data_IF_503392280863
#
_entry.id   IF_503392280863
#
_cell.length_a   1.000
_cell.length_b   1.000
_cell.length_c   1.000
_cell.angle_alpha   90.00
_cell.angle_beta   90.00
_cell.angle_gamma   90.00
#
_symmetry.space_group_name_H-M   'P 1'
#
loop_
_entity.id
_entity.type
_entity.pdbx_description
1 polymer ?
#
# COMPACT_ATOMS: atom_id res chain seq x y z
N UNK A 1 5.66 19.86 -7.77
CA UNK A 1 4.76 19.52 -7.07
C UNK A 1 5.10 19.13 -5.53
N UNK A 2 4.30 18.80 -4.63
CA UNK A 2 4.58 18.43 -3.20
C UNK A 2 5.30 16.87 -3.26
N UNK A 3 5.20 16.09 -4.33
CA UNK A 3 5.13 14.82 -3.96
C UNK A 3 6.53 14.47 -4.84
N UNK A 4 6.42 14.58 -6.12
CA UNK A 4 7.35 14.60 -6.97
C UNK A 4 9.05 15.88 -6.77
N UNK A 5 9.91 15.94 -7.10
CA UNK A 5 11.29 16.49 -7.46
C UNK A 5 11.53 16.78 -8.79
N UNK A 6 12.27 17.93 -8.49
CA UNK A 6 12.77 18.74 -9.63
C UNK A 6 13.93 18.02 -9.53
N UNK A 7 14.69 17.96 -10.90
CA UNK A 7 16.39 17.75 -11.42
C UNK A 7 16.92 18.71 -10.43
N UNK A 8 18.32 18.43 -9.77
CA UNK A 8 18.76 19.37 -9.24
C UNK A 8 18.61 20.11 -7.58
N UNK A 9 16.60 19.03 -7.57
CA UNK A 9 16.99 19.90 -5.94
C UNK A 9 16.90 19.32 -4.90
N UNK A 10 17.19 19.44 -3.78
CA UNK A 10 18.60 19.07 -2.65
C UNK A 10 17.19 17.98 -1.62
N UNK A 11 16.27 18.08 -1.64
CA UNK A 11 15.17 17.68 -1.05
C UNK A 11 14.68 16.23 -2.04
N UNK A 12 15.35 16.33 -3.08
CA UNK A 12 14.52 14.94 -3.96
C UNK A 12 14.96 13.66 -3.39
N UNK A 13 15.66 13.14 -2.63
CA UNK A 13 15.70 12.27 -1.47
C UNK A 13 14.49 11.55 -0.79
N UNK A 14 14.01 13.07 -0.53
CA UNK A 14 12.79 12.17 -0.13
C UNK A 14 11.11 12.60 -0.71
N UNK A 15 11.66 13.13 -2.16
CA UNK A 15 10.52 13.01 -3.24
C UNK A 15 10.38 11.83 -4.32
N UNK A 16 9.26 11.25 -4.59
CA UNK A 16 8.98 10.23 -5.74
C UNK A 16 9.32 11.06 -7.20
N UNK A 17 10.05 10.39 -7.78
CA UNK A 17 10.66 10.43 -9.58
C UNK A 17 9.60 9.46 -10.86
N UNK A 18 9.96 9.67 -11.78
CA UNK A 18 9.13 8.56 -12.64
C UNK A 18 10.70 8.41 -13.65
N UNK A 19 10.03 7.30 -13.98
CA UNK A 19 10.71 6.58 -15.31
C UNK A 19 9.59 6.99 -16.53
N UNK A 20 10.35 7.34 -17.57
CA UNK A 20 9.40 7.47 -18.70
C UNK A 20 10.44 6.22 -19.92
N UNK A 21 9.27 4.86 -20.18
CA UNK A 21 9.44 3.63 -20.74
C UNK A 21 9.67 3.79 -21.84
N UNK A 22 9.24 4.98 -22.74
CA UNK A 22 8.54 5.54 -23.88
C UNK A 22 7.70 4.44 -24.75
N UNK A 23 7.08 3.60 -24.07
CA UNK A 23 6.39 2.45 -24.72
C UNK A 23 5.33 2.05 -23.42
N UNK A 24 3.45 1.67 -23.87
CA UNK A 24 2.62 1.80 -23.23
C UNK A 24 2.61 0.57 -22.67
N UNK A 25 2.65 -0.14 -21.32
CA UNK A 25 2.15 -1.08 -20.92
C UNK A 25 0.98 -1.52 -20.02
N UNK A 26 0.73 -2.63 -19.39
CA UNK A 26 -0.09 -2.76 -18.68
C UNK A 26 0.11 -2.53 -16.87
N UNK A 27 -0.51 -1.42 -16.08
CA UNK A 27 -0.48 -1.38 -14.88
C UNK A 27 -0.31 -3.54 -14.20
N UNK A 28 0.50 -3.73 -13.30
CA UNK A 28 0.26 -4.65 -12.49
C UNK A 28 -0.56 -5.57 -12.35
N UNK A 29 -1.37 -4.64 -11.86
CA UNK A 29 -2.79 -5.20 -11.21
C UNK A 29 -4.02 -5.44 -12.09
N UNK A 30 -3.82 -4.88 -13.50
CA UNK A 30 -4.28 -5.10 -13.95
C UNK A 30 -4.20 -6.02 -14.97
N UNK A 31 -2.87 -6.14 -15.59
CA UNK A 31 -1.90 -7.57 -15.96
C UNK A 31 -2.26 -8.88 -15.30
N UNK A 32 -2.13 -9.27 -13.63
CA UNK A 32 -2.77 -9.95 -13.11
C UNK A 32 -3.98 -10.27 -12.67
N UNK A 33 -4.76 -9.20 -12.88
CA UNK A 33 -6.50 -9.58 -13.31
C UNK A 33 -6.58 -9.88 -14.48
N UNK A 34 -6.31 -9.81 -15.29
CA UNK A 34 -6.54 -10.36 -16.89
C UNK A 34 -6.14 -12.00 -16.65
N UNK A 35 -5.08 -12.40 -15.73
CA UNK A 35 -4.92 -13.53 -16.25
C UNK A 35 -5.95 -14.84 -15.29
N UNK A 36 -6.39 -13.75 -14.04
CA UNK A 36 -7.24 -14.30 -13.05
C UNK A 36 -9.03 -14.53 -13.82
N UNK A 37 -9.14 -13.44 -15.15
CA UNK A 37 -10.38 -13.59 -15.63
C UNK A 37 -10.16 -15.08 -16.89
N UNK A 38 -9.24 -14.83 -17.92
CA UNK A 38 -8.85 -15.78 -18.79
C UNK A 38 -7.56 -16.12 -18.85
N UNK A 39 -6.86 -17.18 -19.02
CA UNK A 39 -5.16 -17.55 -18.57
C UNK A 39 -4.92 -17.35 -20.45
N UNK A 40 -5.73 -17.78 -21.37
CA UNK A 40 -5.29 -17.24 -22.91
C UNK A 40 -5.29 -15.97 -23.06
N UNK A 41 -5.70 -14.53 -22.13
CA UNK A 41 -5.12 -13.26 -22.04
C UNK A 41 -3.61 -13.06 -21.90
N UNK A 42 -3.42 -13.88 -20.51
CA UNK A 42 -1.33 -13.94 -20.46
C UNK A 42 -0.79 -14.67 -21.56
N UNK A 43 -1.32 -15.92 -22.05
CA UNK A 43 -0.55 -16.48 -23.06
C UNK A 43 -0.35 -15.53 -24.20
N UNK A 44 -1.33 -14.76 -24.78
CA UNK A 44 -1.01 -13.85 -25.82
C UNK A 44 -0.41 -12.56 -25.68
N UNK A 45 -0.07 -12.30 -24.29
CA UNK A 45 1.00 -11.25 -24.31
C UNK A 45 1.89 -11.75 -23.63
N UNK A 46 2.24 -12.83 -23.53
CA UNK A 46 3.51 -13.60 -23.30
C UNK A 46 3.76 -13.96 -24.60
N UNK A 47 3.50 -13.92 -25.87
CA UNK A 47 3.47 -14.49 -26.67
C UNK A 47 3.87 -15.83 -27.14
N UNK A 48 2.87 -16.28 -26.41
CA UNK A 48 2.92 -18.11 -26.25
C UNK A 48 1.52 -19.03 -27.08
N UNK A 49 0.62 -18.50 -26.94
CA UNK A 49 -1.14 -18.44 -27.45
C UNK A 49 -0.94 -17.31 -28.91
N UNK A 50 -1.27 -17.60 -29.88
CA UNK A 50 -1.85 -17.31 -30.94
C UNK A 50 -3.33 -17.18 -30.97
N UNK A 51 -3.64 -15.90 -31.48
CA UNK A 51 -5.21 -15.58 -31.41
C UNK A 51 -5.60 -14.96 -32.36
N UNK A 52 -6.62 -15.04 -32.76
CA UNK A 52 -7.61 -13.92 -33.66
C UNK A 52 -8.76 -13.26 -33.17
N UNK A 53 -8.83 -11.89 -33.18
CA UNK A 53 -10.11 -11.14 -32.91
C UNK A 53 -11.10 -11.46 -33.53
N UNK A 54 -11.88 -11.64 -32.92
CA UNK A 54 -13.78 -11.78 -33.03
C UNK A 54 -14.46 -10.95 -33.29
N UNK A 55 -14.87 -10.03 -34.05
CA UNK A 55 -15.66 -8.76 -34.11
C UNK A 55 -16.88 -8.75 -33.37
N UNK A 56 -17.71 -10.25 -33.46
CA UNK A 56 -18.81 -10.77 -32.98
C UNK A 56 -19.13 -10.78 -31.70
N UNK A 57 -18.33 -11.46 -30.88
CA UNK A 57 -18.17 -11.76 -29.96
C UNK A 57 -17.52 -10.64 -28.84
N UNK A 58 -16.23 -9.89 -29.44
CA UNK A 58 -15.53 -8.81 -28.99
C UNK A 58 -14.66 -9.71 -27.97
N UNK A 59 -13.70 -10.35 -28.32
CA UNK A 59 -12.54 -11.70 -27.43
C UNK A 59 -12.01 -12.24 -28.58
N UNK A 60 -10.65 -12.44 -27.89
CA UNK A 60 -10.11 -13.36 -28.39
C UNK A 60 -10.28 -14.77 -28.86
N UNK A 61 -10.43 -15.38 -30.28
CA UNK A 61 -10.25 -16.92 -29.81
C UNK A 61 -9.20 -17.37 -30.39
N UNK A 62 -8.44 -18.31 -29.40
CA UNK A 62 -7.32 -19.31 -30.03
C UNK A 62 -7.36 -19.73 -31.32
N UNK A 63 -5.92 -19.95 -32.03
CA UNK A 63 -5.78 -20.17 -33.21
C UNK A 63 -4.36 -20.61 -33.18
N UNK A 64 -3.74 -20.88 -34.38
CA UNK A 64 -2.79 -21.85 -34.46
C UNK A 64 -1.75 -20.50 -35.03
N UNK A 65 -0.30 -20.79 -35.14
CA UNK A 65 0.78 -20.21 -35.29
C UNK A 65 0.46 -19.25 -36.68
N UNK A 66 -0.26 -20.00 -37.97
CA UNK A 66 -0.41 -19.90 -39.53
C UNK A 66 -1.25 -18.71 -39.56
N UNK A 67 -2.43 -18.61 -38.86
CA UNK A 67 -3.49 -17.75 -38.91
C UNK A 67 -3.55 -16.91 -37.94
N UNK A 68 -2.97 -16.88 -36.71
CA UNK A 68 -3.37 -16.41 -35.51
C UNK A 68 -2.22 -15.31 -35.85
N UNK A 69 -1.98 -14.37 -34.46
CA UNK A 69 -1.00 -13.39 -33.98
C UNK A 69 -1.01 -13.59 -32.59
N UNK A 70 -0.13 -12.99 -32.39
CA UNK A 70 0.27 -13.11 -30.25
C UNK A 70 1.03 -11.69 -30.23
N UNK A 71 1.52 -11.71 -29.00
CA UNK A 71 1.88 -10.31 -28.44
C UNK A 71 1.37 -9.06 -27.69
N UNK A 72 1.68 -8.47 -26.94
CA UNK A 72 0.96 -7.35 -25.81
C UNK A 72 0.74 -6.29 -27.12
N UNK A 73 1.29 -6.00 -28.07
CA UNK A 73 1.13 -5.23 -29.14
C UNK A 73 -0.31 -5.82 -29.78
N UNK A 74 -0.70 -6.75 -30.16
CA UNK A 74 -2.08 -7.50 -30.56
C UNK A 74 -2.86 -7.48 -29.58
N UNK A 75 -2.72 -7.19 -28.24
CA UNK A 75 -3.89 -6.91 -27.17
C UNK A 75 -3.91 -5.91 -26.68
N UNK A 76 -3.01 -4.89 -27.10
CA UNK A 76 -3.54 -3.71 -26.64
C UNK A 76 -4.19 -3.08 -27.51
N UNK A 77 -4.02 -3.37 -29.10
CA UNK A 77 -5.07 -2.79 -30.21
C UNK A 77 -6.31 -3.05 -29.78
N UNK A 78 -6.54 -4.25 -29.17
CA UNK A 78 -8.34 -4.17 -29.09
C UNK A 78 -8.62 -4.27 -28.18
N UNK A 79 -7.53 -3.61 -26.98
CA UNK A 79 -7.91 -3.64 -25.64
C UNK A 79 -9.00 -3.00 -24.97
N UNK A 80 -9.35 -2.11 -25.88
CA UNK A 80 -10.93 -0.96 -25.18
C UNK A 80 -11.97 -1.56 -25.98
N UNK A 81 -12.08 -2.52 -26.98
CA UNK A 81 -13.24 -2.89 -27.30
C UNK A 81 -13.46 -4.16 -26.81
N UNK A 82 -12.80 -5.02 -25.56
CA UNK A 82 -12.67 -6.20 -25.25
C UNK A 82 -13.63 -6.20 -24.17
N UNK A 83 -14.77 -7.23 -24.67
CA UNK A 83 -15.77 -7.54 -23.87
C UNK A 83 -15.98 -8.75 -22.70
N UNK A 84 -16.35 -8.52 -21.64
CA UNK A 84 -15.98 -9.57 -20.95
C UNK A 84 -16.78 -10.62 -20.07
N UNK A 85 -16.88 -12.08 -20.36
CA UNK A 85 -18.14 -12.56 -19.73
C UNK A 85 -18.62 -12.77 -18.48
N UNK A 86 -19.43 -12.27 -17.82
CA UNK A 86 -20.04 -12.17 -16.65
C UNK A 86 -20.48 -14.16 -16.32
N UNK A 87 -20.02 -14.47 -15.18
CA UNK A 87 -20.67 -15.71 -14.41
C UNK A 87 -21.43 -15.88 -13.55
N UNK A 88 -21.50 -16.84 -12.66
CA UNK A 88 -22.30 -17.01 -11.37
C UNK A 88 -21.23 -16.94 -10.13
N UNK A 89 -20.05 -16.39 -10.84
CA UNK A 89 -18.87 -16.24 -9.54
C UNK A 89 -18.67 -14.36 -9.44
N UNK A 90 -19.55 -14.29 -7.85
CA UNK A 90 -19.15 -12.95 -7.44
C UNK A 90 -17.47 -12.28 -7.66
N UNK A 91 -16.88 -13.26 -7.44
CA UNK A 91 -15.17 -12.60 -7.78
C UNK A 91 -14.50 -12.28 -8.94
N UNK A 92 -15.57 -13.08 -9.85
CA UNK A 92 -15.16 -12.88 -11.26
C UNK A 92 -15.72 -11.76 -11.53
N UNK A 93 -16.86 -11.21 -10.91
CA UNK A 93 -17.67 -9.63 -11.55
C UNK A 93 -16.86 -8.48 -10.77
N UNK A 94 -16.41 -8.83 -9.56
CA UNK A 94 -15.28 -8.20 -8.76
C UNK A 94 -14.10 -7.81 -9.81
N UNK A 95 -13.92 -8.76 -10.52
CA UNK A 95 -12.05 -8.38 -11.20
C UNK A 95 -12.71 -7.79 -12.52
N UNK A 96 -13.88 -7.87 -13.39
CA UNK A 96 -14.18 -7.45 -14.56
C UNK A 96 -14.79 -5.85 -14.05
N UNK A 97 -15.49 -5.92 -12.78
CA UNK A 97 -15.77 -4.38 -12.40
C UNK A 97 -14.46 -3.52 -12.25
N UNK A 98 -13.26 -3.93 -11.80
CA UNK A 98 -12.38 -3.51 -11.39
C UNK A 98 -11.46 -3.28 -12.99
N UNK A 99 -11.68 -4.15 -14.04
CA UNK A 99 -10.99 -3.71 -15.12
C UNK A 99 -11.80 -2.48 -15.86
N UNK A 100 -13.06 -2.59 -15.97
CA UNK A 100 -13.74 -1.27 -16.69
C UNK A 100 -13.84 -0.14 -15.83
N UNK A 101 -13.24 -0.04 -14.48
CA UNK A 101 -13.69 1.11 -13.98
C UNK A 101 -12.29 1.54 -14.36
N UNK A 102 -10.83 1.12 -14.73
CA UNK A 102 -9.83 1.38 -14.89
C UNK A 102 -9.58 1.07 -16.13
N UNK A 103 -9.94 0.41 -17.25
CA UNK A 103 -10.29 0.18 -18.83
C UNK A 103 -9.63 1.00 -18.92
N UNK A 104 -9.74 2.63 -19.14
CA UNK A 104 -9.08 3.93 -20.20
C UNK A 104 -7.81 4.38 -19.39
N UNK A 105 -7.23 3.32 -18.75
CA UNK A 105 -5.85 4.70 -17.43
C UNK A 105 -5.50 2.65 -17.29
N UNK A 106 -5.36 2.04 -17.54
CA UNK A 106 -4.55 0.88 -17.98
C UNK A 106 -3.63 0.38 -18.01
N UNK A 107 -3.22 1.39 -19.69
CA UNK A 107 -1.92 1.16 -19.65
C UNK A 107 -1.09 2.38 -19.71
N UNK A 108 -0.03 2.74 -19.12
CA UNK A 108 1.33 3.73 -18.48
C UNK A 108 2.41 3.36 -19.46
N UNK A 109 3.00 4.43 -19.72
CA UNK A 109 4.21 4.89 -20.10
C UNK A 109 5.46 5.27 -19.07
N UNK A 110 4.87 5.35 -18.05
CA UNK A 110 5.47 6.20 -16.71
C UNK A 110 5.51 5.22 -15.73
N UNK A 111 7.03 4.86 -15.07
CA UNK A 111 6.57 4.16 -14.04
C UNK A 111 7.46 4.94 -12.93
N UNK A 112 6.43 5.15 -11.46
CA UNK A 112 6.96 5.85 -10.43
C UNK A 112 8.28 5.22 -9.30
N UNK A 113 9.21 5.95 -9.82
CA UNK A 113 10.49 5.51 -8.82
C UNK A 113 10.25 6.05 -7.09
N UNK A 114 10.59 5.03 -6.25
CA UNK A 114 10.66 5.45 -5.15
C UNK A 114 11.89 6.83 -4.54
N UNK A 115 11.75 7.43 -3.38
CA UNK A 115 12.30 8.04 -3.15
C UNK A 115 13.78 7.43 -2.46
N UNK A 116 14.98 8.72 -2.77
CA UNK A 116 16.17 7.75 -2.55
C UNK A 116 16.52 7.39 -1.48
N UNK A 117 15.75 8.16 -0.59
CA UNK A 117 16.16 7.73 1.17
C UNK A 117 15.46 7.01 1.24
N UNK A 118 14.64 6.34 0.82
CA UNK A 118 13.65 4.88 1.06
C UNK A 118 14.82 4.15 0.64
N UNK A 119 15.95 3.59 -0.51
CA UNK A 119 16.71 2.66 -0.87
C UNK A 119 18.03 2.80 -0.86
N UNK A 120 18.15 2.85 0.36
CA UNK A 120 20.07 2.78 0.89
C UNK A 120 20.80 2.12 0.09
N UNK A 121 21.94 2.52 -0.03
CA UNK A 121 22.88 2.40 -0.51
C UNK A 121 24.25 2.48 -0.03
N UNK A 122 24.36 1.40 0.93
CA UNK A 122 25.09 1.42 1.87
C UNK A 122 26.97 0.80 1.75
N UNK A 123 27.78 1.10 1.66
CA UNK A 123 29.15 0.97 1.82
C UNK A 123 29.85 0.39 3.06
N UNK A 124 30.20 -0.74 3.26
CA UNK A 124 31.16 -1.03 4.58
C UNK A 124 32.24 -1.19 4.30
N UNK A 125 33.28 -1.28 5.27
CA UNK A 125 34.39 -0.90 5.79
C UNK A 125 35.34 -1.38 5.02
N UNK A 126 34.75 -2.51 4.22
CA UNK A 126 35.53 -3.00 3.11
C UNK A 126 35.52 -2.78 1.65
N UNK A 127 34.65 -1.54 1.51
CA UNK A 127 34.32 -0.97 0.33
C UNK A 127 33.61 -1.72 -0.91
N UNK A 128 32.81 -2.59 0.33
CA UNK A 128 31.74 -4.03 -0.88
C UNK A 128 30.25 -2.59 -0.84
N UNK A 129 29.71 -2.78 -1.70
CA UNK A 129 28.57 -1.67 -1.77
C UNK A 129 27.12 -2.52 -1.66
N UNK A 130 26.38 -2.95 -0.24
CA UNK A 130 25.27 -3.18 -0.01
C UNK A 130 24.06 -2.27 -1.02
N UNK A 131 23.08 -2.79 -1.84
CA UNK A 131 22.05 -1.91 -2.37
C UNK A 131 20.72 -2.13 -2.10
N UNK A 132 19.63 -1.72 -2.13
CA UNK A 132 18.11 -1.79 -1.87
C UNK A 132 17.57 -2.87 -3.42
N UNK A 133 17.50 -4.35 -3.11
CA UNK A 133 16.58 -4.99 -4.39
C UNK A 133 16.39 -4.04 -5.49
N UNK A 134 15.38 -3.28 -5.05
CA UNK A 134 14.78 -2.12 -6.19
C UNK A 134 15.27 -1.76 -6.82
N UNK A 135 16.61 -1.17 -6.51
CA UNK A 135 17.32 -0.38 -7.09
C UNK A 135 17.74 -1.12 -8.38
N UNK A 136 18.28 -2.51 -8.36
CA UNK A 136 18.46 -3.68 -9.52
C UNK A 136 17.26 -3.71 -10.40
N UNK A 137 15.74 -3.51 -9.91
CA UNK A 137 14.82 -3.72 -10.71
C UNK A 137 14.80 -2.55 -11.61
N UNK A 138 14.85 -1.05 -10.95
CA UNK A 138 15.28 0.08 -11.67
C UNK A 138 16.24 0.29 -12.56
N UNK A 139 17.49 -0.23 -12.26
CA UNK A 139 18.67 -0.11 -13.19
C UNK A 139 17.95 -0.69 -14.73
N UNK A 140 17.34 -2.11 -14.68
CA UNK A 140 16.89 -2.77 -15.39
C UNK A 140 15.67 -2.68 -16.24
N UNK A 141 15.46 -1.58 -15.89
CA UNK A 141 14.21 -0.86 -16.17
C UNK A 141 14.78 0.14 -17.61
N UNK A 142 15.91 1.00 -16.92
CA UNK A 142 16.17 2.09 -17.52
C UNK A 142 17.04 1.73 -18.58
N UNK A 143 17.91 0.31 -18.29
CA UNK A 143 18.78 0.13 -19.61
C UNK A 143 17.58 -1.17 -20.50
N UNK A 144 16.66 -1.44 -20.65
CA UNK A 144 15.59 -1.56 -21.75
C UNK A 144 14.87 -0.18 -22.43
N UNK A 145 14.42 0.43 -21.34
CA UNK A 145 13.91 1.98 -21.69
C UNK A 145 15.16 2.88 -22.31
N UNK A 146 16.47 2.99 -22.24
CA UNK A 146 16.98 3.42 -23.02
C UNK A 146 17.24 2.80 -24.39
N UNK A 147 17.55 1.88 -24.39
CA UNK A 147 17.59 1.04 -25.78
C UNK A 147 16.56 1.22 -26.92
N UNK A 148 14.69 1.21 -26.32
CA UNK A 148 13.86 1.49 -27.16
C UNK A 148 13.73 2.73 -27.21
N UNK A 149 14.51 4.15 -26.69
CA UNK A 149 14.53 5.43 -26.93
C UNK A 149 14.97 5.64 -28.13
N UNK A 150 16.09 4.79 -28.39
CA UNK A 150 17.07 5.26 -30.04
C UNK A 150 16.28 4.07 -31.05
N UNK A 151 15.55 3.73 -31.02
CA UNK A 151 14.64 3.10 -31.99
C UNK A 151 13.51 3.39 -32.48
N UNK A 152 13.39 3.07 -33.74
CA UNK A 152 12.03 3.67 -34.59
C UNK A 152 10.85 2.71 -34.12
N UNK A 153 9.76 3.39 -33.08
CA UNK A 153 8.94 2.52 -32.40
C UNK A 153 7.76 2.13 -33.24
N UNK A 154 7.64 3.60 -34.31
CA UNK A 154 6.42 3.96 -35.21
C UNK A 154 5.81 2.58 -36.86
N UNK A 155 7.73 2.33 -37.12
CA UNK A 155 7.38 2.01 -38.21
C UNK A 155 6.71 0.35 -37.90
N UNK A 156 7.22 -0.24 -36.92
CA UNK A 156 7.02 -1.70 -36.47
C UNK A 156 6.91 -2.08 -35.06
N UNK A 157 5.84 -1.85 -34.73
CA UNK A 157 5.65 -1.85 -33.28
C UNK A 157 5.81 -3.26 -32.42
N UNK A 158 5.54 -4.08 -33.03
CA UNK A 158 5.41 -5.76 -32.93
C UNK A 158 6.55 -6.06 -32.76
N UNK A 159 7.98 -5.58 -33.05
CA UNK A 159 9.21 -6.54 -33.01
C UNK A 159 9.39 -6.12 -31.60
N UNK A 160 8.90 -4.74 -30.66
CA UNK A 160 9.24 -4.77 -29.57
C UNK A 160 8.51 -5.31 -28.65
N UNK A 161 7.56 -6.21 -28.51
CA UNK A 161 6.90 -7.11 -27.95
C UNK A 161 7.55 -7.62 -26.68
N UNK A 162 8.87 -8.40 -26.87
CA UNK A 162 9.77 -8.52 -26.18
C UNK A 162 10.38 -8.02 -24.89
N UNK A 163 10.58 -6.83 -25.52
CA UNK A 163 11.21 -5.38 -24.76
C UNK A 163 10.10 -5.31 -23.79
N UNK A 164 8.55 -4.94 -24.34
CA UNK A 164 7.24 -4.54 -23.32
C UNK A 164 7.02 -5.44 -22.39
N UNK A 165 7.29 -6.88 -22.88
CA UNK A 165 7.33 -8.32 -22.10
C UNK A 165 8.30 -8.15 -21.11
N UNK A 166 9.17 -8.02 -21.04
CA UNK A 166 10.44 -7.44 -20.18
C UNK A 166 10.31 -6.19 -19.20
N UNK A 167 9.80 -5.26 -19.78
CA UNK A 167 9.65 -4.39 -19.42
C UNK A 167 8.09 -4.52 -18.18
N UNK A 168 7.02 -4.82 -18.51
CA UNK A 168 5.94 -5.62 -18.12
C UNK A 168 6.14 -6.59 -16.65
N UNK A 169 7.27 -7.37 -16.98
CA UNK A 169 7.57 -8.30 -15.62
C UNK A 169 8.66 -7.15 -14.70
N UNK A 170 9.38 -6.57 -14.87
CA UNK A 170 10.14 -5.82 -14.23
C UNK A 170 9.18 -4.74 -13.18
N UNK A 171 8.29 -4.48 -13.82
CA UNK A 171 6.94 -3.67 -13.27
C UNK A 171 6.30 -4.42 -12.44
N UNK A 172 5.88 -5.55 -13.04
CA UNK A 172 4.94 -6.62 -11.94
C UNK A 172 6.07 -6.50 -10.65
N UNK A 173 7.30 -6.86 -10.92
CA UNK A 173 8.22 -7.26 -9.74
C UNK A 173 8.21 -5.94 -8.50
N UNK A 174 8.39 -4.88 -9.11
CA UNK A 174 8.69 -3.38 -8.26
C UNK A 174 7.21 -2.87 -7.53
N UNK A 175 6.37 -3.37 -8.12
CA UNK A 175 5.01 -3.70 -7.60
C UNK A 175 4.51 -4.48 -6.64
N UNK A 176 5.14 -6.00 -6.85
CA UNK A 176 4.78 -6.78 -5.86
C UNK A 176 6.06 -6.31 -4.70
N UNK A 177 7.13 -5.80 -5.18
CA UNK A 177 7.73 -5.25 -3.83
C UNK A 177 7.07 -4.32 -2.51
N UNK A 178 6.37 -3.43 -3.50
CA UNK A 178 5.60 -2.53 -3.01
C UNK A 178 4.77 -2.84 -2.21
N UNK A 179 3.92 -3.74 -2.88
CA UNK A 179 2.57 -4.71 -1.81
C UNK A 179 3.00 -5.21 -0.80
N UNK A 180 4.70 -6.33 -1.06
CA UNK A 180 5.01 -6.41 0.13
C UNK A 180 5.46 -5.87 1.36
N UNK A 181 5.91 -4.63 1.16
CA UNK A 181 6.05 -3.41 2.29
C UNK A 181 4.87 -2.83 2.88
N UNK A 182 3.92 -2.98 2.34
CA UNK A 182 2.63 -2.43 3.34
C UNK A 182 1.64 -3.47 3.27
N UNK A 183 1.80 -4.42 2.81
CA UNK A 183 0.33 -5.33 2.80
C UNK A 183 1.20 -6.41 4.18
N UNK A 184 -0.02 -6.82 4.51
CA UNK A 184 0.59 -7.66 5.96
C UNK A 184 0.10 -7.76 6.93
N UNK A 185 -0.09 -8.41 8.02
CA UNK A 185 -0.18 -8.03 9.37
C UNK A 185 1.12 -7.67 10.74
N UNK A 186 2.45 -7.67 9.78
CA UNK A 186 3.24 -7.30 10.15
C UNK A 186 3.63 -6.34 9.59
N UNK A 187 3.75 -5.80 8.17
CA UNK A 187 3.65 -5.08 7.36
C UNK A 187 3.32 -3.28 8.07
N UNK A 188 3.78 -2.61 6.70
CA UNK A 188 3.45 -1.00 7.32
C UNK A 188 2.41 -0.67 8.07
N UNK A 189 1.03 -0.89 7.05
CA UNK A 189 -0.25 -0.48 7.45
C UNK A 189 -0.56 -0.86 8.86
N UNK A 190 -0.47 -2.85 9.03
CA UNK A 190 -1.18 -3.30 9.90
C UNK A 190 -0.32 -3.01 11.41
N UNK A 191 0.64 -3.60 10.57
CA UNK A 191 2.00 -3.77 12.04
C UNK A 191 2.71 -2.43 12.47
N UNK A 192 2.79 -1.05 11.79
CA UNK A 192 3.20 -0.45 12.34
C UNK A 192 1.91 0.74 12.57
N UNK A 193 1.02 1.23 11.71
CA UNK A 193 0.29 2.31 11.33
C UNK A 193 -1.29 2.01 12.48
N UNK A 194 -1.65 0.95 11.80
CA UNK A 194 -2.93 0.38 12.57
C UNK A 194 -2.92 -0.08 14.11
N UNK A 195 -1.47 -0.61 14.12
CA UNK A 195 -0.60 -1.10 15.53
C UNK A 195 -0.51 0.15 16.65
N UNK A 196 -1.02 1.63 16.03
CA UNK A 196 -0.52 2.61 17.17
C UNK A 196 -0.97 2.44 18.46
N UNK A 197 0.51 2.42 19.25
CA UNK A 197 0.21 2.06 21.21
C UNK A 197 -0.77 3.42 21.71
N UNK A 198 -1.37 3.39 22.25
CA UNK A 198 -1.96 4.64 23.07
C UNK A 198 -1.32 4.42 24.45
N UNK A 199 -0.72 5.77 24.92
CA UNK A 199 -0.34 6.39 25.81
C UNK A 199 -1.17 6.09 27.09
N UNK A 200 -0.70 5.50 28.60
CA UNK A 200 -1.69 5.24 29.32
C UNK A 200 -2.46 4.67 28.94
N UNK A 201 -2.72 3.75 28.08
CA UNK A 201 -4.44 2.83 27.72
C UNK A 201 -3.29 1.38 28.70
N UNK A 202 -4.43 0.28 29.19
CA UNK A 202 -3.96 -0.62 29.94
C UNK A 202 -4.45 -1.73 29.46
N UNK A 203 -4.09 -3.06 29.25
CA UNK A 203 -4.06 -4.31 28.74
C UNK A 203 -5.00 -4.91 30.07
N UNK A 204 -6.12 -5.46 29.56
CA UNK A 204 -6.87 -6.53 30.74
C UNK A 204 -6.83 -8.40 29.78
N UNK A 205 -6.48 -9.21 30.80
CA UNK A 205 -7.24 -10.16 30.60
C UNK A 205 -8.45 -10.64 30.81
N UNK A 206 -9.19 -10.81 29.63
CA UNK A 206 -10.71 -11.51 29.30
C UNK A 206 -11.01 -12.70 30.81
N UNK A 207 -11.51 -12.68 32.08
CA UNK A 207 -11.86 -13.68 32.98
C UNK A 207 -13.46 -13.93 33.15
N UNK A 208 -13.74 -14.81 33.49
CA UNK A 208 -15.07 -14.84 33.92
C UNK A 208 -15.56 -13.87 34.75
N UNK A 209 -16.58 -13.31 34.89
CA UNK A 209 -16.82 -12.47 36.05
C UNK A 209 -16.99 -12.97 37.44
N UNK A 210 -16.77 -12.09 38.68
CA UNK A 210 -16.73 -13.38 39.98
C UNK A 210 -18.36 -13.22 39.93
N UNK A 211 -19.25 -14.19 40.15
CA UNK A 211 -20.35 -13.49 40.54
C UNK A 211 -20.43 -14.49 41.97
N UNK A 212 -21.66 -13.69 42.74
CA UNK A 212 -21.43 -13.59 43.97
C UNK A 212 -22.93 -14.65 44.16
N UNK A 213 -23.40 -14.82 43.12
CA UNK A 213 -24.43 -16.07 42.85
C UNK A 213 -24.33 -16.54 41.44
N UNK A 214 -25.13 -17.96 41.25
CA UNK A 214 -24.91 -18.86 40.26
C UNK A 214 -26.37 -18.39 39.40
N UNK A 215 -27.00 -17.19 39.84
CA UNK A 215 -28.52 -17.13 39.13
C UNK A 215 -27.72 -16.05 38.37
N UNK A 216 -28.44 -16.19 36.81
CA UNK A 216 -28.25 -14.99 35.82
C UNK A 216 -29.22 -14.52 36.37
N UNK A 217 -29.32 -12.76 36.58
CA UNK A 217 -30.39 -11.60 36.78
C UNK A 217 -30.55 -11.58 38.30
N UNK A 218 -29.49 -12.05 39.04
CA UNK A 218 -29.58 -11.84 40.27
C UNK A 218 -28.80 -10.39 40.61
N UNK A 219 -29.38 -9.55 41.66
CA UNK A 219 -28.88 -8.16 42.12
C UNK A 219 -27.43 -7.88 42.43
N UNK A 220 -26.68 -9.05 42.60
CA UNK A 220 -25.23 -8.75 42.41
C UNK A 220 -24.28 -9.82 41.70
N UNK A 221 -25.48 -10.13 40.68
CA UNK A 221 -24.94 -10.60 39.16
C UNK A 221 -24.43 -9.19 38.28
N UNK A 222 -22.84 -9.07 37.80
CA UNK A 222 -22.89 -8.14 37.32
C UNK A 222 -23.96 -8.19 35.79
N UNK A 223 -24.50 -6.90 35.12
CA UNK A 223 -25.17 -6.60 34.12
C UNK A 223 -24.47 -7.39 32.75
N UNK A 224 -24.81 -8.26 31.70
CA UNK A 224 -24.18 -8.70 30.62
C UNK A 224 -23.19 -7.21 29.41
N UNK A 225 -24.27 -5.92 30.27
CA UNK A 225 -23.29 -4.83 29.50
C UNK A 225 -22.62 -4.17 30.34
N UNK A 226 -21.81 -4.88 31.87
CA UNK A 226 -21.16 -3.88 32.47
C UNK A 226 -19.52 -5.06 32.28
N UNK A 227 -18.48 -4.42 32.54
CA UNK A 227 -17.44 -5.04 32.79
C UNK A 227 -16.77 -4.76 34.06
N UNK A 228 -15.97 -5.95 34.81
CA UNK A 228 -15.14 -5.41 35.47
C UNK A 228 -13.83 -4.80 35.62
N UNK A 229 -13.20 -3.94 36.11
CA UNK A 229 -12.30 -3.52 35.82
C UNK A 229 -11.27 -3.54 37.48
N UNK A 230 -10.20 -4.13 37.24
CA UNK A 230 -9.34 -3.35 38.78
C UNK A 230 -8.86 -2.05 38.57
N UNK A 231 -9.21 -1.93 40.26
CA UNK A 231 -8.77 -0.43 40.20
C UNK A 231 -7.76 -0.15 39.85
N UNK A 232 -6.32 -0.73 39.78
CA UNK A 232 -5.20 0.32 39.36
C UNK A 232 -5.01 0.18 37.94
N UNK A 233 -6.07 -0.45 36.80
CA UNK A 233 -6.01 -0.42 35.59
C UNK A 233 -6.98 0.84 35.29
N UNK A 234 -7.95 0.95 36.46
CA UNK A 234 -9.12 2.80 36.00
C UNK A 234 -8.33 3.68 36.07
N UNK A 235 -7.43 3.84 37.19
CA UNK A 235 -6.46 4.68 37.79
C UNK A 235 -5.68 5.15 36.77
N UNK A 236 -4.87 4.32 36.04
CA UNK A 236 -3.81 4.20 34.99
C UNK A 236 -4.57 4.75 33.75
N UNK A 237 -5.58 4.16 33.36
CA UNK A 237 -6.20 4.47 32.24
C UNK A 237 -7.18 6.04 32.50
N UNK A 238 -7.21 6.18 33.39
CA UNK A 238 -8.47 7.89 33.85
C UNK A 238 -7.02 8.69 33.83
N UNK A 239 -5.74 8.58 34.48
CA UNK A 239 -4.82 9.55 34.43
C UNK A 239 -4.73 10.48 33.39
N UNK A 240 -4.67 10.17 32.28
CA UNK A 240 -4.84 11.42 31.48
C UNK A 240 -5.86 11.98 31.40
N UNK A 241 -7.08 11.69 31.57
CA UNK A 241 -8.14 12.62 31.58
C UNK A 241 -8.03 13.29 32.73
N UNK A 242 -7.70 13.09 33.81
CA UNK A 242 -7.62 13.60 35.11
C UNK A 242 -6.57 14.44 35.40
N UNK A 243 -5.61 13.71 34.76
CA UNK A 243 -4.59 14.87 34.27
C UNK A 243 -5.16 16.46 33.86
N UNK A 244 -5.67 16.43 33.04
CA UNK A 244 -6.13 17.39 31.72
C UNK A 244 -7.24 18.24 32.51
N UNK A 245 -8.00 17.55 32.93
CA UNK A 245 -9.02 18.01 34.05
C UNK A 245 -8.95 19.08 35.22
N UNK A 246 -7.82 18.37 36.08
CA UNK A 246 -6.72 19.15 37.24
C UNK A 246 -6.73 20.14 36.61
N UNK A 247 -5.54 20.21 35.37
CA UNK A 247 -5.03 21.27 35.26
C UNK A 247 -5.60 22.30 34.29
N UNK A 248 -6.28 22.06 33.93
CA UNK A 248 -7.55 23.06 32.83
C UNK A 248 -8.54 23.47 33.33
N UNK A 249 -9.44 23.12 34.36
CA UNK A 249 -10.08 23.25 34.81
C UNK A 249 -10.49 23.63 36.77
N UNK A 250 -9.51 22.62 37.63
CA UNK A 250 -9.37 22.85 38.75
C UNK A 250 -8.53 23.77 39.25
N UNK A 251 -6.95 23.66 38.69
CA UNK A 251 -5.98 24.43 39.22
C UNK A 251 -6.19 26.20 38.81
N UNK A 252 -7.15 26.14 37.56
CA UNK A 252 -7.48 27.39 37.12
C UNK A 252 -8.73 28.66 38.19
N UNK A 253 -9.27 27.56 38.65
CA UNK A 253 -10.62 27.91 39.63
C UNK A 253 -10.27 28.10 41.12
N UNK A 254 -9.06 27.55 41.28
CA UNK A 254 -8.81 27.39 42.99
C UNK A 254 -7.51 28.54 42.53
N UNK A 255 -6.57 28.62 41.99
CA UNK A 255 -5.79 29.56 41.46
C UNK A 255 -6.19 30.87 40.60
N UNK A 256 -7.04 31.32 41.31
CA UNK A 256 -7.66 32.58 40.45
C UNK A 256 -7.23 33.37 39.88
N UNK A 257 -5.76 33.70 40.60
CA UNK A 257 -5.24 35.02 40.18
C UNK A 257 -3.99 34.38 39.16
N UNK A 258 -3.94 35.04 37.41
CA UNK A 258 -3.48 34.41 36.77
C UNK A 258 -2.03 34.92 36.76
N UNK A 259 -1.71 35.95 37.70
CA UNK A 259 -0.44 36.52 37.93
C UNK A 259 0.75 35.25 39.22
N UNK A 260 -0.19 34.56 39.73
CA UNK A 260 0.05 33.69 41.16
C UNK A 260 0.81 32.03 40.55
N UNK A 261 2.31 32.56 40.90
CA UNK A 261 3.07 31.15 40.06
C UNK A 261 2.32 29.97 40.70
N UNK A 262 1.58 28.53 40.18
CA UNK A 262 1.37 27.87 40.77
C UNK A 262 2.58 27.15 41.38
N UNK A 263 2.46 26.44 42.52
CA UNK A 263 3.39 25.92 43.16
C UNK A 263 2.83 24.36 43.47
N UNK A 264 3.75 23.39 42.38
CA UNK A 264 3.65 21.98 42.58
C UNK A 264 4.71 20.97 43.38
N UNK A 265 4.21 20.46 44.53
CA UNK A 265 5.20 19.72 45.03
C UNK A 265 5.61 18.20 44.99
N UNK A 266 6.45 18.50 44.40
CA UNK A 266 7.22 17.07 43.52
C UNK A 266 7.57 15.81 44.60
N UNK A 267 6.17 15.04 44.65
CA UNK A 267 6.63 13.61 45.66
C UNK A 267 7.60 12.56 45.92
N UNK A 268 8.49 13.06 45.02
CA UNK A 268 9.94 12.40 45.29
C UNK A 268 11.23 13.36 45.89
N UNK A 269 11.07 14.29 45.79
CA UNK A 269 12.26 15.13 46.10
C UNK A 269 11.57 15.86 47.24
N UNK A 270 10.00 16.14 47.64
CA UNK A 270 9.51 17.25 48.66
C UNK A 270 9.81 18.50 48.66
N UNK A 271 9.98 18.90 46.55
CA UNK A 271 11.04 20.25 46.70
C UNK A 271 9.03 20.99 46.21
N UNK A 272 9.11 21.93 46.23
CA UNK A 272 8.34 23.33 45.47
C UNK A 272 8.71 23.70 44.45
N UNK A 273 8.26 23.02 43.28
CA UNK A 273 8.85 23.77 42.08
C UNK A 273 7.26 24.21 41.51
N UNK A 274 8.19 25.82 40.54
CA UNK A 274 6.95 26.80 40.35
C UNK A 274 6.64 26.42 38.64
N UNK A 275 5.25 26.25 38.59
CA UNK A 275 4.72 26.23 37.28
C UNK A 275 4.61 27.36 36.40
N UNK A 276 5.79 27.48 35.34
CA UNK A 276 5.26 28.67 34.30
C UNK A 276 4.84 28.36 33.35
#
# INVERSE_FOLDING_TARGET
>A
SEIFGKVGDTSRDRKFSYIDIGVKIFHPQIYKTLGKLKQMYTGILEGKIYAIWDDKIKDFVKSNPIDGQTGMWLFMTYWTEIKFEHNASTQRDDYIRLIEKYKSIALTDKIIVYPAGLRDVEVDASGRTTKDEINDQYVKLLSISNTLRNMNLKETPELFDGQRLSLQRIFNDIYEYFTSLVDGKKKFFMGKWASRKIFDGTRNVISASILDSPFLGSQYAPSPLHTMLGLYQALKSIRPIATYHVRNKILPTIFKDVNSPAILVNRKSLRKEYIQ
#
